data_IF_571209333515
#
_entry.id   IF_571209333515
#
_cell.length_a   1.000
_cell.length_b   1.000
_cell.length_c   1.000
_cell.angle_alpha   90.00
_cell.angle_beta   90.00
_cell.angle_gamma   90.00
#
_symmetry.space_group_name_H-M   'P 1'
#
loop_
_entity.id
_entity.type
_entity.pdbx_description
1 polymer ?
#
# COMPACT_ATOMS: atom_id res chain seq x y z
N UNK A 1 -2.23 2.67 20.81
CA UNK A 1 -1.40 1.37 19.65
C UNK A 1 -1.57 1.93 18.28
N UNK A 2 -0.05 2.06 17.18
CA UNK A 2 0.30 2.30 16.09
C UNK A 2 0.12 1.86 15.53
N UNK A 3 -1.14 1.01 14.80
CA UNK A 3 -1.26 0.08 13.98
C UNK A 3 -0.13 0.05 12.82
N UNK A 4 0.96 -1.25 13.04
CA UNK A 4 1.78 -1.03 12.24
C UNK A 4 1.18 -1.95 10.76
N UNK A 5 1.77 -1.33 9.57
CA UNK A 5 0.83 -1.86 8.31
C UNK A 5 1.95 -3.42 8.18
N UNK A 6 0.86 -4.62 7.82
CA UNK A 6 1.86 -5.74 7.70
C UNK A 6 1.46 -6.59 6.28
N UNK A 7 2.54 -7.22 6.01
CA UNK A 7 2.87 -7.59 4.74
C UNK A 7 1.21 -8.87 4.77
N UNK A 8 0.35 -8.76 3.46
CA UNK A 8 -0.87 -9.75 3.36
C UNK A 8 -2.06 -9.00 4.35
N UNK A 9 -2.11 -8.10 4.83
CA UNK A 9 -3.18 -7.22 5.02
C UNK A 9 -3.54 -6.66 3.85
N UNK A 10 -5.06 -6.40 3.34
CA UNK A 10 -5.68 -5.57 2.54
C UNK A 10 -6.40 -3.77 3.31
N UNK A 11 -5.90 -2.79 2.39
CA UNK A 11 -5.88 -1.68 2.56
C UNK A 11 -6.71 -0.93 1.61
N UNK A 12 -7.74 0.05 1.97
CA UNK A 12 -8.11 0.72 0.81
C UNK A 12 -7.17 2.00 0.89
N UNK A 13 -7.15 1.81 -0.42
CA UNK A 13 -6.17 2.91 -0.93
C UNK A 13 -6.60 4.15 -1.87
N UNK A 14 -6.21 5.43 -2.43
CA UNK A 14 -6.74 6.12 -2.91
C UNK A 14 -5.41 6.14 -3.95
N UNK A 15 -5.26 6.14 -5.36
CA UNK A 15 -4.32 5.62 -6.53
C UNK A 15 -4.05 6.89 -6.93
N UNK A 16 -4.67 8.17 -6.96
CA UNK A 16 -5.10 9.67 -7.88
C UNK A 16 -3.59 10.07 -7.34
N UNK A 17 -2.95 11.11 -8.15
CA UNK A 17 -2.97 11.42 -10.05
C UNK A 17 -2.41 10.04 -10.11
N UNK A 18 -2.87 9.41 -11.42
CA UNK A 18 -2.19 8.35 -12.59
C UNK A 18 -1.96 8.98 -13.59
N UNK A 19 -1.02 8.14 -14.32
CA UNK A 19 -0.22 8.43 -15.69
C UNK A 19 -0.46 7.69 -16.91
N UNK A 20 -1.14 7.64 -18.14
CA UNK A 20 -1.57 6.49 -19.17
C UNK A 20 -2.35 5.70 -18.43
N UNK A 21 -2.24 4.38 -18.29
CA UNK A 21 -2.71 3.23 -18.10
C UNK A 21 -2.50 2.42 -16.76
N UNK A 22 -2.08 3.18 -15.52
CA UNK A 22 -1.93 2.55 -14.25
C UNK A 22 -3.38 2.63 -13.73
N UNK A 23 -3.61 1.71 -12.87
CA UNK A 23 -4.61 1.52 -11.72
C UNK A 23 -4.95 2.84 -11.29
N UNK A 24 -6.03 3.15 -11.01
CA UNK A 24 -6.66 4.48 -10.82
C UNK A 24 -8.22 4.29 -9.97
N UNK A 25 -8.22 5.61 -8.86
CA UNK A 25 -9.05 5.56 -8.40
C UNK A 25 -8.97 4.77 -6.82
N UNK A 26 -10.19 5.06 -5.74
CA UNK A 26 -9.97 4.16 -4.22
C UNK A 26 -10.28 2.93 -4.47
N UNK A 27 -9.10 2.00 -4.66
CA UNK A 27 -9.69 0.69 -3.99
C UNK A 27 -8.81 -0.39 -2.98
N UNK A 28 -9.43 -1.52 -3.27
CA UNK A 28 -8.55 -2.67 -1.74
C UNK A 28 -6.84 -2.91 -2.86
N UNK A 29 -5.83 -2.50 -2.25
CA UNK A 29 -4.76 -3.36 -2.53
C UNK A 29 -4.30 -4.57 -1.21
N UNK A 30 -3.02 -4.69 -1.72
CA UNK A 30 -2.69 -5.97 -0.81
C UNK A 30 -1.13 -5.32 -0.34
N UNK A 31 -1.19 -5.73 0.58
CA UNK A 31 0.61 -4.94 1.31
C UNK A 31 1.67 -6.36 0.43
N UNK A 32 2.43 -5.83 0.05
CA UNK A 32 3.42 -6.64 -0.31
C UNK A 32 4.66 -6.82 0.50
N UNK A 33 5.46 -5.56 1.06
CA UNK A 33 6.35 -5.24 1.41
C UNK A 33 6.69 -5.94 3.00
N UNK A 34 7.77 -6.40 2.97
CA UNK A 34 8.22 -6.72 4.29
C UNK A 34 8.60 -6.15 5.36
N UNK A 35 8.09 -6.39 6.83
CA UNK A 35 8.09 -5.44 7.78
C UNK A 35 9.32 -5.13 8.48
N UNK A 36 10.54 -5.51 8.07
CA UNK A 36 11.74 -5.26 8.05
C UNK A 36 12.02 -3.49 7.57
N UNK A 37 11.53 -3.27 6.28
CA UNK A 37 12.14 -2.13 5.98
C UNK A 37 10.45 -0.91 6.38
N UNK A 38 9.42 -1.68 6.80
CA UNK A 38 8.49 -0.78 7.38
C UNK A 38 8.15 0.12 8.36
N UNK A 39 9.68 -0.44 9.50
CA UNK A 39 10.07 0.61 10.43
C UNK A 39 10.20 1.45 10.07
N UNK A 40 11.27 1.60 9.11
CA UNK A 40 12.00 3.05 8.74
C UNK A 40 11.36 3.45 7.71
N UNK A 41 9.97 3.54 6.84
CA UNK A 41 9.76 3.95 5.74
C UNK A 41 8.18 4.03 5.73
N UNK A 42 7.65 5.11 5.59
CA UNK A 42 6.43 6.09 5.50
C UNK A 42 5.81 5.47 4.40
N UNK A 43 6.16 4.38 2.99
CA UNK A 43 6.38 4.60 1.77
C UNK A 43 5.72 2.52 2.29
N UNK A 44 4.82 2.37 1.58
CA UNK A 44 4.55 0.51 1.91
C UNK A 44 4.18 0.45 0.27
N UNK A 45 4.90 -0.95 -0.32
CA UNK A 45 5.03 -1.47 -1.72
C UNK A 45 3.76 -2.45 -1.31
N UNK A 46 2.47 -2.01 -2.16
CA UNK A 46 1.46 -2.70 -2.41
C UNK A 46 1.33 -3.82 -3.80
N UNK A 47 0.44 -4.73 -3.88
CA UNK A 47 -0.20 -5.06 -5.19
C UNK A 47 -1.56 -5.09 -5.40
N UNK A 48 -2.46 -4.90 -6.56
CA UNK A 48 -3.47 -4.46 -6.85
C UNK A 48 -3.90 -5.35 -8.03
#
# INVERSE_FOLDING_TARGET
MTKTVQRGEVWIADLNPIRGSEQAGVRPVIVLQNNIIAQFSTTTLTIL
#
